data_IF_455492689989
#
_entry.id   IF_455492689989
#
_cell.length_a   1.000
_cell.length_b   1.000
_cell.length_c   1.000
_cell.angle_alpha   90.00
_cell.angle_beta   90.00
_cell.angle_gamma   90.00
#
_symmetry.space_group_name_H-M   'P 1'
#
loop_
_entity.id
_entity.type
_entity.pdbx_description
1 polymer ?
#
# COMPACT_ATOMS: atom_id res chain seq x y z
N UNK A 1 61.50 4.08 19.72
CA UNK A 1 61.45 3.36 18.32
C UNK A 1 60.72 1.83 18.52
N UNK A 2 59.46 1.67 18.29
CA UNK A 2 58.51 0.30 17.96
C UNK A 2 59.11 -0.38 17.19
N UNK A 3 60.12 -1.76 18.24
CA UNK A 3 60.64 -2.82 17.21
C UNK A 3 60.23 -3.40 16.21
N UNK A 4 60.31 -3.14 14.86
CA UNK A 4 59.72 -3.82 13.88
C UNK A 4 59.86 -5.14 13.69
N UNK A 5 58.54 -6.36 14.09
CA UNK A 5 58.86 -7.76 13.29
C UNK A 5 59.06 -8.10 12.39
N UNK A 6 59.42 -8.69 11.93
CA UNK A 6 59.95 -9.44 10.55
C UNK A 6 60.01 -10.84 10.61
N UNK A 7 59.40 -11.24 9.45
CA UNK A 7 58.71 -12.56 9.41
C UNK A 7 60.19 -13.40 8.89
N UNK A 8 60.54 -14.49 9.14
CA UNK A 8 61.46 -15.22 8.84
C UNK A 8 60.94 -16.09 7.86
N UNK A 9 61.86 -17.20 6.72
CA UNK A 9 61.10 -18.22 5.92
C UNK A 9 61.11 -19.48 6.72
N UNK A 10 61.30 -19.58 8.26
CA UNK A 10 60.56 -20.42 8.99
C UNK A 10 59.17 -20.32 9.22
N UNK A 11 58.39 -18.93 9.35
CA UNK A 11 57.34 -18.31 9.37
C UNK A 11 57.00 -18.07 10.97
N UNK A 12 58.21 -18.01 11.49
CA UNK A 12 59.07 -17.11 13.03
C UNK A 12 59.17 -16.06 12.85
N UNK A 13 59.07 -15.03 13.59
CA UNK A 13 59.11 -13.67 13.58
C UNK A 13 60.30 -13.66 14.38
N UNK A 14 61.28 -12.25 13.74
CA UNK A 14 61.80 -11.60 14.59
C UNK A 14 62.32 -10.19 14.68
N UNK A 15 62.56 -9.47 15.74
CA UNK A 15 63.25 -8.22 15.69
C UNK A 15 63.87 -7.78 14.47
N UNK A 16 63.44 -6.67 13.80
CA UNK A 16 64.50 -5.61 12.91
C UNK A 16 65.62 -5.90 13.12
N UNK A 17 65.89 -5.17 14.76
CA UNK A 17 67.04 -5.01 15.59
C UNK A 17 67.89 -6.21 15.41
N UNK A 18 67.45 -7.49 15.26
CA UNK A 18 68.33 -8.70 15.13
C UNK A 18 69.04 -9.09 13.66
N UNK A 19 68.50 -8.28 12.51
CA UNK A 19 69.20 -8.38 11.40
C UNK A 19 69.78 -7.17 11.12
N UNK A 20 69.58 -6.51 11.13
CA UNK A 20 70.28 -4.95 10.96
C UNK A 20 71.75 -5.02 11.35
N UNK A 21 72.45 -4.54 10.46
CA UNK A 21 73.98 -4.62 10.06
C UNK A 21 74.72 -6.06 10.04
N UNK A 22 73.97 -7.22 10.12
CA UNK A 22 74.52 -8.23 9.57
C UNK A 22 75.22 -8.73 8.27
N UNK A 23 76.05 -9.71 8.03
CA UNK A 23 75.81 -10.21 6.85
C UNK A 23 74.93 -10.68 5.98
N UNK A 24 74.71 -10.74 4.69
CA UNK A 24 73.67 -11.16 3.89
C UNK A 24 73.31 -12.13 4.05
N UNK A 25 74.16 -13.72 4.33
CA UNK A 25 73.78 -14.75 5.04
C UNK A 25 73.69 -14.71 7.07
N UNK A 26 72.90 -15.23 7.79
CA UNK A 26 72.67 -15.50 8.45
C UNK A 26 72.07 -16.77 9.47
N UNK A 27 72.63 -17.46 10.43
CA UNK A 27 71.63 -18.68 11.07
C UNK A 27 70.67 -18.54 11.50
N UNK A 28 69.28 -18.48 11.14
CA UNK A 28 68.46 -18.11 11.70
C UNK A 28 67.89 -18.15 13.23
N UNK A 29 67.74 -16.63 13.78
CA UNK A 29 67.39 -16.49 15.34
C UNK A 29 66.56 -16.78 15.74
N UNK A 30 65.35 -17.57 15.05
CA UNK A 30 64.45 -17.99 16.11
C UNK A 30 64.52 -19.27 16.17
N UNK A 31 65.56 -20.38 15.37
CA UNK A 31 65.46 -21.87 15.34
C UNK A 31 66.63 -22.24 15.23
N UNK A 32 68.08 -21.82 14.11
CA UNK A 32 69.26 -21.77 14.70
C UNK A 32 69.22 -23.15 13.56
N UNK A 33 68.49 -23.50 12.58
CA UNK A 33 68.42 -24.15 12.06
C UNK A 33 68.45 -24.27 10.59
N UNK A 34 68.57 -22.99 10.09
CA UNK A 34 68.79 -23.00 8.32
C UNK A 34 69.36 -21.07 8.49
N UNK A 35 69.47 -21.36 7.44
CA UNK A 35 70.47 -19.79 6.79
C UNK A 35 69.18 -18.98 6.41
N UNK A 36 69.23 -17.49 6.85
CA UNK A 36 68.20 -16.64 6.18
C UNK A 36 68.99 -15.79 5.35
N UNK A 37 68.45 -15.39 4.40
CA UNK A 37 68.95 -14.11 3.09
C UNK A 37 68.06 -12.83 3.68
N UNK A 38 69.18 -12.42 4.80
CA UNK A 38 68.54 -10.97 5.36
C UNK A 38 68.46 -9.88 4.44
N UNK A 39 68.72 -10.07 3.14
CA UNK A 39 67.90 -9.03 1.95
C UNK A 39 66.64 -9.61 1.11
N UNK A 40 66.91 -10.86 0.72
CA UNK A 40 65.50 -11.72 0.30
C UNK A 40 64.76 -11.31 1.40
N UNK A 41 64.67 -11.50 2.85
CA UNK A 41 63.35 -11.45 3.61
C UNK A 41 63.05 -10.18 3.56
N UNK A 42 63.71 -8.96 3.74
CA UNK A 42 63.75 -7.53 3.43
C UNK A 42 62.65 -6.70 2.21
N UNK A 43 63.49 -7.79 1.31
CA UNK A 43 62.71 -7.95 -0.18
C UNK A 43 60.95 -8.11 -0.11
N UNK A 44 60.90 -9.41 0.55
CA UNK A 44 59.46 -10.29 0.98
C UNK A 44 58.91 -9.18 1.66
N UNK A 45 59.11 -9.03 2.64
CA UNK A 45 58.10 -7.95 3.82
C UNK A 45 57.83 -6.86 3.02
N UNK A 46 58.82 -5.95 2.64
CA UNK A 46 58.35 -5.37 1.26
C UNK A 46 57.50 -4.69 0.87
N UNK A 47 57.24 -6.19 -0.51
CA UNK A 47 56.22 -6.78 -1.36
C UNK A 47 54.94 -7.25 -0.54
N UNK A 48 55.23 -7.31 0.39
CA UNK A 48 53.62 -7.80 0.99
C UNK A 48 53.55 -6.30 1.87
N UNK A 49 54.10 -5.62 2.26
CA UNK A 49 53.23 -4.57 2.50
C UNK A 49 52.62 -3.71 1.17
N UNK A 50 53.34 -3.60 0.47
CA UNK A 50 53.05 -3.03 -1.04
C UNK A 50 51.55 -3.82 -1.79
N UNK A 51 51.53 -5.21 -1.76
CA UNK A 51 50.21 -5.75 -2.05
C UNK A 51 49.22 -5.32 -0.53
N UNK A 52 49.46 -5.49 0.55
CA UNK A 52 48.50 -5.14 1.38
C UNK A 52 47.63 -3.76 1.36
N UNK A 53 49.00 -2.88 0.89
CA UNK A 53 48.00 -1.56 0.54
C UNK A 53 47.41 -1.47 -0.66
N UNK A 54 47.53 -1.93 -1.58
CA UNK A 54 46.73 -2.18 -2.86
C UNK A 54 45.89 -2.95 -2.50
N UNK A 55 45.86 -4.01 -1.70
CA UNK A 55 44.57 -4.53 -1.43
C UNK A 55 43.84 -3.33 -0.74
N UNK A 56 44.11 -2.77 0.55
CA UNK A 56 43.44 -1.79 1.19
C UNK A 56 42.55 -0.69 0.19
N UNK A 57 43.57 -0.14 -0.76
CA UNK A 57 43.34 1.24 -1.94
C UNK A 57 42.15 0.50 -2.46
N UNK A 58 42.23 -0.94 -3.14
CA UNK A 58 41.21 -1.19 -3.96
C UNK A 58 39.48 -1.73 -3.12
N UNK A 59 39.74 -1.88 -1.70
CA UNK A 59 38.83 -1.77 -0.85
C UNK A 59 38.20 -0.35 -0.71
N UNK A 60 38.74 0.57 -0.70
CA UNK A 60 38.33 1.73 -0.23
C UNK A 60 37.68 2.26 -1.94
N UNK A 61 38.17 2.05 -2.87
CA UNK A 61 37.41 2.03 -4.25
C UNK A 61 36.18 1.74 -4.50
N UNK A 62 36.26 0.31 -3.81
CA UNK A 62 35.11 -0.42 -3.77
C UNK A 62 33.97 0.42 -2.69
N UNK A 63 34.33 0.69 -1.91
CA UNK A 63 33.32 1.44 -1.05
C UNK A 63 33.00 3.01 -1.27
N UNK A 64 33.87 3.10 -2.05
CA UNK A 64 33.65 5.01 -2.86
C UNK A 64 32.81 4.74 -4.06
N UNK A 65 32.74 3.93 -4.64
CA UNK A 65 31.34 3.37 -5.36
C UNK A 65 29.52 3.24 -5.25
N UNK A 66 29.41 4.73 -4.77
CA UNK A 66 27.94 5.18 -5.06
C UNK A 66 26.84 4.28 -5.00
N UNK A 67 26.98 3.19 -4.90
CA UNK A 67 25.77 2.19 -4.97
C UNK A 67 24.90 2.18 -4.11
N UNK A 68 25.16 2.40 -3.08
CA UNK A 68 24.43 2.61 -1.80
C UNK A 68 23.08 3.11 -1.65
N UNK A 69 23.45 4.35 -1.45
CA UNK A 69 22.50 5.63 -1.86
C UNK A 69 21.80 5.95 -2.88
N UNK A 70 22.19 5.70 -4.11
CA UNK A 70 21.32 5.31 -5.19
C UNK A 70 20.43 4.16 -5.81
N UNK A 71 20.96 3.39 -4.93
CA UNK A 71 19.94 1.91 -4.61
C UNK A 71 18.77 2.38 -3.72
N UNK A 72 19.68 2.66 -2.62
CA UNK A 72 18.32 2.68 -1.55
C UNK A 72 17.27 4.42 -2.01
N UNK A 73 18.06 5.41 -2.90
CA UNK A 73 16.93 6.36 -3.39
C UNK A 73 16.05 5.64 -4.70
N UNK A 74 16.61 5.12 -5.10
CA UNK A 74 15.29 4.24 -6.32
C UNK A 74 14.75 3.26 -5.57
N UNK A 75 15.36 2.58 -4.65
CA UNK A 75 14.01 1.73 -4.38
C UNK A 75 12.70 2.95 -3.78
N UNK A 76 13.38 3.57 -2.61
CA UNK A 76 12.19 4.43 -2.58
C UNK A 76 11.55 4.68 -3.21
N UNK A 77 11.77 5.29 -4.56
CA UNK A 77 11.09 5.89 -5.73
C UNK A 77 9.88 5.37 -6.34
N UNK A 78 10.81 3.62 -6.77
CA UNK A 78 10.08 3.01 -6.91
C UNK A 78 8.59 1.81 -5.62
N UNK A 79 8.91 2.26 -4.35
CA UNK A 79 8.02 2.26 -3.14
C UNK A 79 6.88 3.35 -2.98
N UNK A 80 7.26 4.28 -3.27
CA UNK A 80 6.51 5.65 -3.95
C UNK A 80 5.82 5.65 -4.67
N UNK A 81 6.17 5.15 -5.96
CA UNK A 81 5.41 5.07 -7.28
C UNK A 81 4.23 3.69 -6.88
N UNK A 82 4.68 2.60 -6.47
CA UNK A 82 4.09 1.63 -5.71
C UNK A 82 2.42 2.12 -5.36
N UNK A 83 2.98 2.70 -3.99
CA UNK A 83 1.92 3.65 -3.50
C UNK A 83 0.84 3.93 -3.75
N UNK A 84 1.64 4.88 -5.05
CA UNK A 84 0.56 6.21 -5.50
C UNK A 84 -0.63 5.53 -6.84
N UNK A 85 0.50 4.29 -7.72
CA UNK A 85 -0.83 3.35 -8.17
C UNK A 85 -1.68 2.97 -7.42
N UNK A 86 -1.63 2.21 -6.27
CA UNK A 86 -2.23 1.62 -5.05
C UNK A 86 -3.51 2.34 -4.56
N UNK A 87 -2.74 3.75 -4.31
CA UNK A 87 -3.95 4.64 -3.65
C UNK A 87 -4.97 5.10 -5.32
N UNK A 88 -4.47 5.26 -6.66
CA UNK A 88 -5.17 5.17 -7.45
C UNK A 88 -6.29 4.87 -7.75
N UNK A 89 -5.86 2.97 -7.52
CA UNK A 89 -6.41 1.68 -7.69
C UNK A 89 -7.97 1.75 -6.76
N UNK A 90 -7.52 2.20 -5.82
CA UNK A 90 -8.72 2.39 -4.02
C UNK A 90 -9.39 3.61 -4.61
N UNK A 91 -9.22 4.50 -5.06
CA UNK A 91 -10.22 5.86 -5.36
C UNK A 91 -10.77 5.59 -6.52
N UNK A 92 -10.37 4.71 -7.76
CA UNK A 92 -11.30 4.16 -8.86
C UNK A 92 -11.90 3.28 -8.19
N UNK A 93 -12.17 2.32 -7.62
CA UNK A 93 -13.21 1.28 -7.11
C UNK A 93 -13.86 2.15 -5.87
N UNK A 94 -13.26 3.16 -5.33
CA UNK A 94 -14.34 3.80 -4.58
C UNK A 94 -15.54 4.85 -5.63
N UNK A 95 -14.93 5.48 -6.45
CA UNK A 95 -15.43 5.86 -7.45
C UNK A 95 -16.80 5.27 -8.39
N UNK A 96 -16.14 4.56 -8.38
CA UNK A 96 -17.23 2.96 -9.77
C UNK A 96 -17.99 2.66 -8.32
N UNK A 97 -17.96 2.85 -7.16
CA UNK A 97 -18.99 2.07 -5.93
C UNK A 97 -19.92 2.79 -5.69
N UNK A 98 -19.43 4.73 -5.52
CA UNK A 98 -20.18 5.67 -5.34
C UNK A 98 -21.49 5.75 -6.62
N UNK A 99 -20.64 5.40 -8.34
CA UNK A 99 -21.77 5.79 -9.19
C UNK A 99 -22.83 4.62 -9.08
N UNK A 100 -22.52 3.33 -9.10
CA UNK A 100 -23.32 2.72 -9.07
C UNK A 100 -24.62 2.59 -8.04
N UNK A 101 -24.58 3.04 -6.51
CA UNK A 101 -25.12 3.55 -6.00
C UNK A 101 -26.12 4.68 -5.83
N UNK A 102 -25.46 5.73 -6.76
CA UNK A 102 -26.53 6.42 -7.64
C UNK A 102 -27.17 6.40 -8.46
N UNK A 103 -26.78 5.56 -9.35
CA UNK A 103 -27.88 5.20 -10.36
C UNK A 103 -28.55 4.26 -10.26
N UNK A 104 -28.01 3.19 -8.66
CA UNK A 104 -29.42 2.33 -8.32
C UNK A 104 -30.40 3.15 -7.66
N UNK A 105 -30.25 4.06 -6.87
CA UNK A 105 -31.05 5.88 -6.23
C UNK A 105 -32.02 6.23 -7.16
N UNK A 106 -31.22 6.73 -8.66
CA UNK A 106 -32.25 7.64 -9.83
C UNK A 106 -32.75 6.20 -10.26
N UNK A 107 -32.71 4.88 -10.40
CA UNK A 107 -33.48 4.15 -11.16
C UNK A 107 -34.83 3.82 -9.94
N UNK A 108 -34.53 3.90 -8.81
CA UNK A 108 -35.85 3.95 -8.35
C UNK A 108 -36.68 4.94 -8.36
N UNK A 109 -35.75 6.01 -8.09
CA UNK A 109 -36.59 7.41 -7.93
C UNK A 109 -37.44 7.73 -9.25
N UNK A 110 -37.00 7.10 -10.68
CA UNK A 110 -37.69 6.94 -11.77
C UNK A 110 -38.43 5.68 -11.85
N UNK A 111 -38.98 4.67 -11.23
CA UNK A 111 -39.60 3.97 -11.31
C UNK A 111 -40.67 4.50 -9.83
N UNK A 112 -40.92 5.11 -9.03
CA UNK A 112 -41.53 5.81 -8.09
C UNK A 112 -42.51 6.66 -8.95
N UNK A 113 -41.75 7.53 -9.94
CA UNK A 113 -42.08 8.62 -10.34
C UNK A 113 -43.47 8.12 -11.73
N UNK A 114 -42.77 6.94 -12.27
CA UNK A 114 -43.25 5.92 -13.19
C UNK A 114 -44.95 5.59 -12.77
N UNK A 115 -45.13 5.11 -11.49
CA UNK A 115 -46.34 4.86 -10.76
C UNK A 115 -46.73 5.97 -10.53
N UNK A 116 -46.44 6.80 -10.08
CA UNK A 116 -47.17 8.18 -9.27
C UNK A 116 -47.66 8.32 -11.12
N UNK A 117 -47.21 8.85 -12.44
CA UNK A 117 -47.57 9.04 -13.48
C UNK A 117 -48.89 7.90 -14.13
N UNK A 118 -48.49 6.64 -13.69
CA UNK A 118 -49.78 5.76 -14.25
C UNK A 118 -51.42 6.51 -13.19
N UNK A 119 -50.69 6.71 -11.97
CA UNK A 119 -52.35 7.20 -10.96
C UNK A 119 -52.57 8.58 -12.13
N UNK A 120 -51.53 9.27 -12.38
CA UNK A 120 -52.02 10.56 -12.93
C UNK A 120 -52.59 10.53 -14.49
N UNK A 121 -52.04 9.39 -15.07
CA UNK A 121 -52.96 9.55 -16.32
C UNK A 121 -54.11 8.70 -16.26
N UNK A 122 -54.52 7.57 -15.26
CA UNK A 122 -55.33 6.71 -14.90
C UNK A 122 -57.01 7.87 -14.87
N UNK A 123 -58.41 7.90 -15.05
CA UNK A 123 -59.35 7.99 -15.23
C UNK A 123 -59.58 8.63 -13.56
N UNK A 124 -58.73 8.28 -12.60
CA UNK A 124 -59.24 8.54 -11.33
C UNK A 124 -58.83 10.08 -11.15
N UNK A 125 -57.89 10.49 -12.06
CA UNK A 125 -57.77 12.43 -11.98
C UNK A 125 -58.38 13.13 -12.49
N UNK A 126 -59.20 12.63 -13.67
CA UNK A 126 -60.67 13.15 -13.86
C UNK A 126 -61.87 13.02 -13.03
N UNK A 127 -61.46 12.42 -11.75
CA UNK A 127 -62.52 12.61 -10.75
C UNK A 127 -63.06 14.19 -10.35
N UNK A 128 -63.60 14.90 -10.89
CA UNK A 128 -64.13 16.38 -9.89
C UNK A 128 -65.58 16.26 -9.63
N UNK A 129 -64.93 16.79 -8.39
CA UNK A 129 -66.80 16.98 -7.26
C UNK A 129 -67.54 17.60 -8.21
N UNK A 130 -67.30 18.63 -9.06
CA UNK A 130 -67.93 19.45 -9.83
C UNK A 130 -68.55 18.67 -10.71
N UNK A 131 -68.18 17.62 -11.50
CA UNK A 131 -68.66 16.86 -12.43
C UNK A 131 -69.36 15.51 -11.69
N UNK A 132 -69.45 15.23 -11.05
CA UNK A 132 -70.07 14.13 -9.45
C UNK A 132 -71.35 14.73 -9.35
N UNK A 133 -71.15 16.06 -8.83
CA UNK A 133 -72.35 16.72 -8.11
C UNK A 133 -73.33 17.13 -9.12
N UNK A 134 -73.05 17.23 -10.95
CA UNK A 134 -73.55 17.59 -11.70
C UNK A 134 -74.05 16.10 -12.39
N UNK A 135 -73.77 14.80 -12.26
CA UNK A 135 -73.95 13.68 -12.76
C UNK A 135 -75.24 13.47 -12.09
N UNK A 136 -75.14 13.67 -10.37
CA UNK A 136 -75.86 13.02 -9.29
C UNK A 136 -77.34 13.52 -9.66
N UNK A 137 -77.26 15.27 -9.58
CA UNK A 137 -78.39 16.33 -10.02
C UNK A 137 -78.74 15.95 -10.86
N UNK A 138 -78.81 15.78 -12.30
CA UNK A 138 -79.15 15.30 -13.68
C UNK A 138 -79.64 13.75 -13.56
N UNK A 139 -79.08 12.63 -12.37
CA UNK A 139 -79.94 11.08 -12.53
C UNK A 139 -81.08 11.67 -11.43
N UNK A 140 -82.55 11.22 -11.80
CA UNK A 140 -83.61 11.30 -11.52
C UNK A 140 -84.03 9.81 -10.76
N UNK A 141 -83.01 8.71 -10.77
CA UNK A 141 -83.89 7.88 -10.09
C UNK A 141 -82.33 7.51 -8.88
N UNK A 142 -83.07 6.83 -7.88
CA UNK A 142 -82.60 7.17 -6.01
C UNK A 142 -81.48 6.06 -6.99
N UNK A 143 -81.71 4.71 -7.54
CA UNK A 143 -80.81 3.23 -7.76
C UNK A 143 -79.62 3.81 -8.39
N UNK A 144 -79.64 4.51 -9.66
CA UNK A 144 -78.63 5.15 -10.22
C UNK A 144 -77.86 5.89 -9.80
N UNK A 145 -77.90 7.11 -8.32
CA UNK A 145 -77.56 7.77 -8.06
C UNK A 145 -76.83 6.83 -7.15
N UNK A 146 -77.58 5.82 -6.04
CA UNK A 146 -76.32 5.36 -5.22
C UNK A 146 -75.85 4.28 -6.27
N UNK A 147 -75.57 3.70 -7.10
CA UNK A 147 -74.96 2.93 -8.22
C UNK A 147 -73.30 3.87 -8.42
N UNK A 148 -73.74 5.39 -9.08
CA UNK A 148 -72.86 6.53 -9.01
C UNK A 148 -71.91 6.39 -8.10
N UNK A 149 -72.37 6.90 -7.01
CA UNK A 149 -71.66 7.20 -5.55
C UNK A 149 -70.36 5.95 -4.97
N UNK A 150 -71.37 4.71 -5.20
CA UNK A 150 -70.75 3.57 -4.75
C UNK A 150 -69.46 3.34 -5.85
N UNK A 151 -69.77 3.62 -7.09
CA UNK A 151 -68.78 3.40 -7.95
C UNK A 151 -67.36 4.43 -7.83
N UNK A 152 -67.77 5.46 -7.62
CA UNK A 152 -66.95 6.64 -7.31
C UNK A 152 -66.46 6.73 -6.06
N UNK A 153 -66.83 6.02 -5.19
CA UNK A 153 -66.15 5.18 -3.96
C UNK A 153 -65.44 4.20 -4.01
N UNK A 154 -65.21 3.56 -4.41
CA UNK A 154 -64.70 2.53 -4.89
C UNK A 154 -63.38 2.65 -5.30
N UNK A 155 -63.82 3.90 -6.90
CA UNK A 155 -62.65 4.29 -7.40
C UNK A 155 -61.68 5.32 -6.75
N UNK A 156 -62.21 6.44 -5.62
CA UNK A 156 -60.92 7.00 -4.69
C UNK A 156 -60.41 5.96 -4.01
N UNK A 157 -60.98 5.13 -3.14
CA UNK A 157 -60.76 3.87 -2.42
C UNK A 157 -59.60 3.49 -2.69
N UNK A 158 -59.27 2.83 -4.00
CA UNK A 158 -58.57 2.89 -4.94
C UNK A 158 -56.89 3.69 -5.10
N UNK A 159 -57.68 4.51 -5.64
CA UNK A 159 -56.43 5.97 -5.76
C UNK A 159 -55.63 6.32 -4.45
N UNK A 160 -56.46 6.11 -3.13
CA UNK A 160 -55.90 6.79 -1.70
C UNK A 160 -55.11 5.70 -1.51
N UNK A 161 -55.37 4.05 -1.99
CA UNK A 161 -54.57 3.12 -1.67
C UNK A 161 -53.19 2.73 -2.25
N UNK A 162 -53.26 3.27 -3.25
CA UNK A 162 -52.29 3.12 -4.85
C UNK A 162 -51.08 4.50 -3.77
N UNK A 163 -51.78 5.03 -4.02
CA UNK A 163 -51.23 6.70 -3.02
C UNK A 163 -50.02 6.30 -1.84
N UNK A 164 -50.63 5.50 -0.84
CA UNK A 164 -50.27 5.07 -0.04
C UNK A 164 -49.35 4.08 0.21
N UNK A 165 -49.56 2.94 -0.67
CA UNK A 165 -48.40 2.25 -0.99
C UNK A 165 -46.97 3.15 -1.88
N UNK A 166 -47.05 3.70 -2.53
CA UNK A 166 -45.89 4.59 -2.75
C UNK A 166 -45.23 5.20 -2.06
N UNK A 167 -46.13 6.20 -1.23
CA UNK A 167 -45.53 6.34 0.38
C UNK A 167 -44.77 5.52 1.19
N UNK A 168 -45.16 4.10 1.15
CA UNK A 168 -44.44 3.18 2.07
C UNK A 168 -43.70 3.04 1.66
N UNK A 169 -43.37 2.62 0.20
CA UNK A 169 -42.76 1.86 -0.16
C UNK A 169 -41.01 2.90 -0.81
N UNK A 170 -41.31 4.76 -0.37
CA UNK A 170 -40.63 5.44 -0.30
C UNK A 170 -39.64 5.28 1.17
N UNK A 171 -40.60 5.44 2.32
CA UNK A 171 -40.37 5.37 3.65
C UNK A 171 -39.75 4.04 3.93
N UNK A 172 -39.75 3.10 2.96
CA UNK A 172 -39.32 1.85 3.24
C UNK A 172 -37.64 1.84 2.67
N UNK A 173 -37.15 2.67 1.84
CA UNK A 173 -35.90 3.12 1.11
C UNK A 173 -35.20 3.57 1.95
N UNK A 174 -34.38 2.96 2.81
CA UNK A 174 -33.24 3.81 3.63
C UNK A 174 -31.62 3.07 2.97
N UNK A 175 -30.74 4.06 3.28
CA UNK A 175 -30.04 3.82 2.91
C UNK A 175 -29.19 2.39 3.76
N UNK A 176 -28.92 1.40 3.38
CA UNK A 176 -29.00 0.23 4.36
C UNK A 176 -27.44 -0.26 4.49
N UNK A 177 -27.18 -0.21 5.81
CA UNK A 177 -26.15 -0.32 7.19
C UNK A 177 -25.08 -1.20 6.45
N UNK A 178 -25.40 -2.35 5.59
CA UNK A 178 -24.46 -3.15 4.37
C UNK A 178 -23.83 -2.37 3.48
N UNK A 179 -24.62 -1.28 3.08
CA UNK A 179 -24.07 -0.42 2.03
C UNK A 179 -22.88 0.85 2.40
N UNK A 180 -23.14 1.41 3.96
CA UNK A 180 -22.29 1.51 5.05
C UNK A 180 -20.67 0.87 5.01
N UNK A 181 -20.85 -0.21 5.22
CA UNK A 181 -19.58 -1.32 5.47
C UNK A 181 -18.95 -1.56 4.56
N UNK A 182 -19.05 -1.48 3.25
CA UNK A 182 -18.59 -1.72 1.87
C UNK A 182 -17.29 -0.74 2.42
N UNK A 183 -18.51 1.02 2.12
CA UNK A 183 -17.23 1.88 1.87
C UNK A 183 -16.27 2.01 3.04
N UNK A 184 -16.79 1.48 4.81
CA UNK A 184 -16.00 1.16 5.23
C UNK A 184 -14.80 0.72 5.65
N UNK A 185 -15.01 -0.45 4.65
CA UNK A 185 -13.93 -1.25 4.80
C UNK A 185 -12.99 -1.27 3.30
N UNK A 186 -13.54 -0.51 2.18
CA UNK A 186 -12.63 0.34 1.47
C UNK A 186 -11.73 1.13 2.16
N UNK A 187 -12.32 2.07 3.09
CA UNK A 187 -11.73 3.46 3.42
C UNK A 187 -10.63 2.82 4.45
N UNK A 188 -11.00 1.75 4.92
CA UNK A 188 -10.11 0.41 5.90
C UNK A 188 -8.68 0.00 5.14
N UNK A 189 -8.99 0.03 4.49
CA UNK A 189 -7.85 -0.77 3.14
C UNK A 189 -6.93 0.71 3.14
N UNK A 190 -7.90 1.65 2.96
CA UNK A 190 -7.11 2.26 2.06
C UNK A 190 -6.11 3.30 3.90
N UNK A 191 -6.84 3.45 5.02
CA UNK A 191 -5.77 3.54 6.04
C UNK A 191 -5.01 2.60 6.64
N UNK A 192 -5.30 1.59 6.20
CA UNK A 192 -4.22 0.42 6.20
C UNK A 192 -2.94 0.69 6.01
N UNK A 193 -2.80 0.84 4.83
CA UNK A 193 -1.41 1.30 3.62
C UNK A 193 -0.58 2.19 4.23
N UNK A 194 -1.67 3.88 4.96
CA UNK A 194 -0.73 4.39 5.91
C UNK A 194 0.29 3.69 6.87
N UNK A 195 -0.32 2.65 7.33
CA UNK A 195 0.15 2.70 8.75
C UNK A 195 0.56 1.14 8.81
N UNK A 196 0.56 0.34 7.98
CA UNK A 196 0.66 -1.52 8.75
C UNK A 196 1.89 -1.65 7.41
N UNK A 197 2.34 -1.81 6.51
CA UNK A 197 3.10 -1.95 5.37
C UNK A 197 3.94 -1.51 5.58
N UNK A 198 4.16 0.17 5.51
CA UNK A 198 5.05 0.57 5.58
C UNK A 198 5.89 0.55 6.68
N UNK A 199 5.23 0.17 7.93
CA UNK A 199 6.10 0.62 8.86
C UNK A 199 7.15 -0.97 9.62
N UNK A 200 5.85 -2.05 9.08
CA UNK A 200 6.68 -3.29 9.08
C UNK A 200 7.91 -3.02 7.95
N UNK A 201 7.84 -3.04 6.75
CA UNK A 201 9.07 -3.25 5.88
C UNK A 201 9.75 -2.07 6.25
N UNK A 202 10.09 -0.87 6.31
CA UNK A 202 10.95 -0.32 7.50
C UNK A 202 11.88 -0.75 8.03
N UNK A 203 10.92 -1.36 9.21
CA UNK A 203 11.70 -2.44 10.34
C UNK A 203 12.57 -3.39 9.79
N UNK A 204 11.77 -4.23 8.54
CA UNK A 204 12.57 -5.27 7.89
C UNK A 204 13.91 -5.04 7.25
N UNK A 205 13.87 -3.97 6.87
CA UNK A 205 14.66 -3.06 6.12
C UNK A 205 15.85 -2.50 7.08
N UNK A 206 15.64 -1.69 8.03
CA UNK A 206 16.53 -1.10 9.10
C UNK A 206 17.27 -2.59 9.47
N UNK A 207 16.72 -3.07 10.05
CA UNK A 207 17.18 -4.67 11.17
C UNK A 207 17.56 -5.57 9.57
N UNK A 208 17.59 -5.65 8.59
CA UNK A 208 18.73 -6.24 7.38
C UNK A 208 19.94 -5.22 7.27
N UNK A 209 19.70 -3.85 6.99
CA UNK A 209 20.88 -3.14 6.70
C UNK A 209 21.91 -3.34 8.26
N UNK A 210 21.32 -3.34 9.41
CA UNK A 210 22.14 -3.02 10.99
C UNK A 210 22.95 -4.02 10.43
N UNK A 211 22.10 -5.68 10.44
CA UNK A 211 22.28 -7.15 10.14
C UNK A 211 23.87 -7.35 9.39
N UNK A 212 23.60 -6.75 8.04
CA UNK A 212 24.47 -6.77 6.80
C UNK A 212 25.83 -5.83 7.84
N UNK A 213 26.29 -4.72 7.96
CA UNK A 213 26.62 -3.54 8.77
C UNK A 213 27.55 -4.29 9.80
N UNK A 214 27.19 -5.33 10.79
CA UNK A 214 27.24 -5.72 11.84
C UNK A 214 28.44 -6.68 11.35
N UNK A 215 27.49 -7.44 10.67
CA UNK A 215 28.36 -9.01 9.63
C UNK A 215 30.05 -8.93 9.21
N UNK A 216 29.58 -7.55 8.25
CA UNK A 216 30.98 -7.34 7.50
C UNK A 216 31.67 -6.82 8.73
N UNK A 217 31.62 -5.67 9.58
CA UNK A 217 32.60 -5.35 10.73
C UNK A 217 33.57 -5.92 11.22
N UNK A 218 32.36 -7.60 11.96
CA UNK A 218 32.74 -8.67 12.66
C UNK A 218 33.69 -9.48 11.79
N UNK A 219 33.74 -9.69 10.53
CA UNK A 219 34.30 -10.32 9.40
C UNK A 219 35.64 -9.65 9.43
N UNK A 220 35.71 -8.15 8.96
CA UNK A 220 36.96 -7.49 9.27
C UNK A 220 37.76 -7.39 10.37
N UNK A 221 37.13 -7.52 11.36
CA UNK A 221 37.98 -7.24 12.89
C UNK A 221 37.95 -8.33 13.57
N UNK A 222 37.83 -9.60 13.15
CA UNK A 222 38.11 -10.96 13.77
C UNK A 222 38.94 -11.86 13.00
#
# INVERSE_FOLDING_TARGET
>A
MNEIDIRLDCDRYTKYSNLINKGDEIICPECSKHKVNISETFRISINREKILRKEVELFFEKLELNNLNDCIEKHFDEITFQIDIHCESIIEKINVYRIDLIEKVKKKRNEIFSQLDIIKKSEMNSLNKNTFIDELNNTENLFDKLEIEENIKQKLTEKVRMEDEIIDQTKKYKFVQSEKNDIKDLIGILDGLFFNDLFINYLTMLTTIIITTTVTLQIIFS
#
